data_IF_038859295147
#
_entry.id   IF_038859295147
#
_cell.length_a   1.000
_cell.length_b   1.000
_cell.length_c   1.000
_cell.angle_alpha   90.00
_cell.angle_beta   90.00
_cell.angle_gamma   90.00
#
_symmetry.space_group_name_H-M   'P 1'
#
loop_
_entity.id
_entity.type
_entity.pdbx_description
1 polymer ?
#
# COMPACT_ATOMS: atom_id res chain seq x y z
N UNK A 1 -11.97 6.28 26.52
CA UNK A 1 -10.94 7.51 25.64
C UNK A 1 -10.37 6.53 24.42
N UNK A 2 -11.28 6.40 23.34
CA UNK A 2 -11.06 4.91 22.52
C UNK A 2 -10.43 5.89 21.47
N UNK A 3 -9.56 6.32 21.72
CA UNK A 3 -8.75 6.87 20.47
C UNK A 3 -7.85 5.86 19.42
N UNK A 4 -7.35 4.73 20.08
CA UNK A 4 -6.51 3.58 19.26
C UNK A 4 -7.63 2.83 18.02
N UNK A 5 -8.75 2.94 18.97
CA UNK A 5 -9.88 1.90 17.80
C UNK A 5 -10.62 3.30 17.18
N UNK A 6 -10.18 4.26 17.29
CA UNK A 6 -10.77 5.18 16.00
C UNK A 6 -9.92 5.86 14.45
N UNK A 7 -8.52 5.48 14.89
CA UNK A 7 -7.69 5.62 13.91
C UNK A 7 -7.74 4.32 13.09
N UNK A 8 -7.51 2.97 13.21
CA UNK A 8 -7.83 1.94 12.22
C UNK A 8 -9.45 2.15 11.66
N UNK A 9 -10.59 2.95 12.88
CA UNK A 9 -11.53 2.98 11.50
C UNK A 9 -11.69 4.02 10.52
N UNK A 10 -11.07 5.06 10.74
CA UNK A 10 -10.95 6.05 9.76
C UNK A 10 -9.89 5.34 8.76
N UNK A 11 -8.99 4.71 8.90
CA UNK A 11 -8.25 4.04 8.02
C UNK A 11 -8.99 2.91 6.96
N UNK A 12 -9.36 2.04 7.40
CA UNK A 12 -10.04 1.02 6.86
C UNK A 12 -10.60 1.26 5.78
N UNK A 13 -11.52 1.81 5.83
CA UNK A 13 -12.50 2.17 4.15
C UNK A 13 -11.28 2.53 2.83
N UNK A 14 -10.58 3.25 3.34
CA UNK A 14 -9.28 3.47 2.25
C UNK A 14 -8.47 2.22 1.73
N UNK A 15 -8.75 0.82 3.10
CA UNK A 15 -7.99 -0.49 2.37
C UNK A 15 -8.53 -1.31 1.55
N UNK A 16 -7.55 -1.89 0.30
CA UNK A 16 -8.18 -2.57 -0.40
C UNK A 16 -7.75 -4.33 -0.14
N UNK A 17 -8.00 -5.20 -0.16
CA UNK A 17 -7.37 -6.78 -0.19
C UNK A 17 -7.29 -6.83 -2.05
N UNK A 18 -5.93 -7.42 -2.65
CA UNK A 18 -5.60 -8.42 -3.86
C UNK A 18 -5.38 -9.55 -3.73
N UNK A 19 -6.10 -10.13 -4.94
CA UNK A 19 -6.08 -11.38 -5.09
C UNK A 19 -5.76 -11.47 -6.72
N UNK A 20 -4.34 -11.76 -7.23
CA UNK A 20 -4.16 -11.97 -8.51
C UNK A 20 -3.74 -13.27 -8.88
N UNK A 21 -4.25 -13.84 -9.81
CA UNK A 21 -3.96 -15.11 -11.12
C UNK A 21 -2.85 -14.99 -11.93
N UNK A 22 -1.43 -15.18 -11.50
CA UNK A 22 -0.78 -14.93 -12.73
C UNK A 22 -0.66 -16.12 -13.31
N UNK A 23 -0.94 -16.88 -14.85
CA UNK A 23 -0.27 -17.76 -15.97
C UNK A 23 1.08 -18.73 -15.62
N UNK A 24 0.95 -19.48 -15.45
CA UNK A 24 2.28 -20.67 -15.24
C UNK A 24 3.33 -19.95 -15.92
N UNK A 25 2.98 -19.99 -17.13
CA UNK A 25 4.29 -19.14 -18.07
C UNK A 25 4.73 -18.25 -17.72
N UNK A 26 4.01 -17.18 -17.33
CA UNK A 26 4.69 -15.59 -17.43
C UNK A 26 6.05 -15.83 -16.13
N UNK A 27 7.21 -15.17 -16.63
CA UNK A 27 8.51 -15.28 -15.86
C UNK A 27 8.67 -15.67 -14.44
N UNK A 28 7.85 -13.97 -14.21
CA UNK A 28 7.78 -14.22 -12.46
C UNK A 28 6.98 -15.37 -11.64
N UNK A 29 6.35 -16.13 -12.14
CA UNK A 29 5.48 -17.39 -11.90
C UNK A 29 6.16 -18.42 -11.16
N UNK A 30 8.19 -18.58 -11.10
CA UNK A 30 8.34 -19.37 -10.86
C UNK A 30 9.07 -18.86 -9.45
N UNK A 31 9.50 -17.49 -9.08
CA UNK A 31 9.78 -16.82 -7.73
C UNK A 31 9.11 -16.45 -7.17
N UNK A 32 7.15 -15.77 -7.38
CA UNK A 32 6.72 -15.45 -7.21
C UNK A 32 5.14 -15.85 -7.12
N UNK A 33 5.09 -17.09 -7.72
CA UNK A 33 4.22 -17.65 -7.27
C UNK A 33 3.14 -17.57 -8.40
N UNK A 34 2.19 -18.13 -9.00
CA UNK A 34 0.76 -18.24 -9.86
C UNK A 34 -0.62 -17.37 -9.13
N UNK A 35 -0.35 -17.50 -7.95
CA UNK A 35 -1.28 -17.01 -6.94
C UNK A 35 -0.55 -16.12 -6.15
N UNK A 36 -0.95 -14.35 -6.23
CA UNK A 36 -0.69 -13.61 -4.93
C UNK A 36 -1.72 -12.96 -4.24
N UNK A 37 -1.36 -12.98 -3.01
CA UNK A 37 -2.02 -12.28 -2.53
C UNK A 37 -0.98 -11.12 -1.79
N UNK A 38 -2.34 -9.53 -1.75
CA UNK A 38 -1.80 -8.02 -1.03
C UNK A 38 -2.90 -7.88 -0.25
N UNK A 39 -2.52 -6.22 -0.83
CA UNK A 39 -3.40 -4.68 0.14
C UNK A 39 -2.57 -4.09 -0.93
N UNK A 40 -3.74 -3.17 -0.93
CA UNK A 40 -3.85 -1.74 -1.32
C UNK A 40 -4.53 -0.64 -1.04
N UNK A 41 -3.99 0.42 -1.07
CA UNK A 41 -4.76 1.58 -0.55
C UNK A 41 -5.32 2.92 -1.52
N UNK A 42 -6.75 2.96 -1.62
CA UNK A 42 -7.30 4.36 -2.27
C UNK A 42 -6.89 5.41 -2.21
N UNK A 43 -5.99 6.24 -3.05
CA UNK A 43 -5.79 7.26 -3.35
C UNK A 43 -6.98 8.23 -4.26
N UNK A 44 -8.11 7.77 -4.52
CA UNK A 44 -9.42 7.71 -5.24
C UNK A 44 -9.77 7.45 -5.07
N UNK A 45 -11.86 7.91 -4.94
CA UNK A 45 -12.38 7.07 -4.93
C UNK A 45 -12.40 5.93 -6.30
N UNK A 46 -11.56 5.39 -6.79
CA UNK A 46 -12.15 4.94 -8.36
C UNK A 46 -10.51 4.54 -8.66
N UNK A 47 -9.44 4.53 -7.70
CA UNK A 47 -7.91 4.35 -7.54
C UNK A 47 -7.65 3.78 -6.45
N UNK A 48 -6.23 2.60 -6.16
CA UNK A 48 -5.72 2.60 -5.65
C UNK A 48 -4.28 2.59 -5.78
N UNK A 49 -3.23 2.53 -4.96
CA UNK A 49 -1.91 2.29 -5.13
C UNK A 49 -1.47 0.76 -4.29
N UNK A 50 -0.48 0.16 -5.00
CA UNK A 50 -0.62 -1.13 -4.66
C UNK A 50 1.32 -1.45 -4.74
N UNK A 51 1.27 -2.47 -3.99
CA UNK A 51 3.03 -3.23 -4.50
C UNK A 51 2.94 -3.74 -6.18
N UNK A 52 3.88 -3.07 -7.08
CA UNK A 52 3.86 -3.86 -8.78
C UNK A 52 3.76 -5.18 -8.97
N UNK A 53 4.72 -6.15 -7.99
CA UNK A 53 4.77 -7.49 -8.40
C UNK A 53 3.20 -8.29 -8.04
N UNK A 54 2.71 -7.61 -7.64
CA UNK A 54 0.84 -7.92 -7.26
C UNK A 54 0.02 -8.25 -8.60
N UNK A 55 0.71 -7.44 -9.62
CA UNK A 55 -0.43 -6.95 -10.47
C UNK A 55 0.41 -7.61 -11.73
N UNK A 56 1.91 -6.98 -11.60
CA UNK A 56 2.41 -7.89 -13.18
C UNK A 56 2.53 -9.16 -13.26
N UNK A 57 1.93 -8.94 -14.86
CA UNK A 57 1.64 -10.87 -15.34
C UNK A 57 0.15 -11.30 -14.95
N UNK A 58 -0.46 -10.19 -14.26
CA UNK A 58 -2.05 -10.44 -13.82
C UNK A 58 -3.12 -11.14 -14.89
N UNK A 59 -3.42 -12.14 -15.29
CA UNK A 59 -4.28 -12.77 -15.88
C UNK A 59 -5.90 -11.86 -16.14
N UNK A 60 -5.78 -11.99 -14.43
CA UNK A 60 -6.94 -12.09 -13.48
C UNK A 60 -6.79 -11.15 -11.65
N UNK A 61 -7.18 -9.96 -11.87
CA UNK A 61 -6.59 -9.16 -10.06
C UNK A 61 -8.15 -8.92 -9.66
N UNK A 62 -8.53 -9.42 -8.66
CA UNK A 62 -9.85 -9.27 -7.87
C UNK A 62 -9.33 -8.27 -6.78
N UNK A 63 -10.18 -7.24 -6.67
CA UNK A 63 -9.43 -6.35 -5.60
C UNK A 63 -11.46 -5.95 -4.51
N UNK A 64 -11.04 -6.07 -3.32
CA UNK A 64 -12.30 -6.63 -2.23
C UNK A 64 -11.70 -5.47 -1.21
N UNK A 65 -12.83 -4.24 -1.56
CA UNK A 65 -12.53 -3.45 0.26
C UNK A 65 -13.25 -3.89 1.22
N UNK A 66 -12.74 -3.54 2.05
CA UNK A 66 -13.08 -3.96 3.91
C UNK A 66 -14.49 -3.76 4.08
N UNK A 67 -15.38 -3.30 2.95
CA UNK A 67 -16.97 -3.12 2.87
C UNK A 67 -17.42 -4.78 2.69
N UNK A 68 -16.24 -5.34 2.19
CA UNK A 68 -16.73 -6.30 1.53
C UNK A 68 -16.81 -6.97 -0.06
N UNK A 69 -16.97 -5.62 -0.91
CA UNK A 69 -17.70 -5.33 -2.22
C UNK A 69 -16.27 -5.33 -3.00
N UNK A 70 -16.53 -6.13 -4.03
CA UNK A 70 -15.90 -6.61 -5.11
C UNK A 70 -15.68 -5.39 -5.92
N UNK A 71 -14.33 -5.14 -6.92
CA UNK A 71 -14.22 -4.43 -7.76
C UNK A 71 -13.46 -4.59 -9.06
N UNK A 72 -14.00 -3.99 -9.94
CA UNK A 72 -13.05 -4.32 -11.41
C UNK A 72 -12.45 -3.32 -11.65
N UNK A 73 -11.16 -4.70 -12.05
CA UNK A 73 -9.96 -3.59 -12.49
C UNK A 73 -10.29 -3.20 -13.86
N UNK A 74 -10.49 -2.05 -14.51
CA UNK A 74 -10.37 -1.41 -15.29
C UNK A 74 -8.51 -0.94 -16.44
N UNK A 75 -7.70 -0.96 -15.47
CA UNK A 75 -6.96 -0.47 -15.94
C UNK A 75 -5.52 -0.39 -15.20
N UNK A 76 -4.16 -0.64 -14.92
CA UNK A 76 -3.07 -0.91 -14.10
C UNK A 76 -2.51 -0.31 -15.27
N UNK A 77 -1.56 0.33 -13.89
CA UNK A 77 -0.03 1.24 -14.84
C UNK A 77 0.97 0.64 -13.50
N UNK A 78 2.26 0.41 -14.17
CA UNK A 78 3.07 0.17 -13.25
C UNK A 78 4.47 1.22 -13.52
N UNK A 79 5.00 1.37 -11.95
CA UNK A 79 6.58 1.83 -11.99
C UNK A 79 7.33 1.07 -11.39
N UNK A 80 8.14 0.72 -12.67
CA UNK A 80 9.09 -0.11 -11.93
C UNK A 80 10.47 0.47 -10.93
N UNK A 81 10.58 2.14 -11.26
CA UNK A 81 11.54 2.75 -10.75
C UNK A 81 11.52 2.44 -9.44
N UNK A 82 9.73 2.90 -8.84
CA UNK A 82 9.12 2.92 -7.78
C UNK A 82 9.20 1.30 -6.97
N UNK A 83 8.70 0.31 -7.71
CA UNK A 83 8.27 -0.67 -7.45
C UNK A 83 6.59 -0.25 -7.00
N UNK A 84 6.01 0.03 -7.34
CA UNK A 84 4.68 0.66 -7.39
C UNK A 84 3.77 0.36 -8.37
N UNK A 85 1.93 0.11 -7.99
CA UNK A 85 1.56 0.07 -9.63
C UNK A 85 0.25 0.94 -9.31
N UNK A 86 -0.60 1.38 -10.16
CA UNK A 86 -1.97 2.09 -9.54
C UNK A 86 -2.97 1.54 -10.87
N UNK A 87 -3.78 1.10 -9.72
CA UNK A 87 -4.98 0.12 -10.21
C UNK A 87 -6.42 1.07 -10.27
N UNK A 88 -6.75 1.10 -11.57
CA UNK A 88 -7.87 1.80 -11.54
C UNK A 88 -8.99 0.87 -12.08
N UNK A 89 -10.13 1.42 -11.23
CA UNK A 89 -11.22 0.50 -10.46
C UNK A 89 -12.34 0.35 -11.19
N UNK A 90 -13.69 -0.10 -11.40
CA UNK A 90 -14.85 0.20 -11.32
C UNK A 90 -15.57 -0.58 -10.44
N UNK A 91 -17.01 0.04 -10.19
CA UNK A 91 -17.62 -0.46 -9.42
C UNK A 91 -18.35 0.25 -8.04
N UNK A 92 -18.53 0.33 -6.41
CA UNK A 92 -18.63 1.58 -5.30
C UNK A 92 -17.62 1.57 -5.30
N UNK A 93 -17.36 2.82 -4.80
CA UNK A 93 -16.50 4.06 -4.95
C UNK A 93 -15.90 3.68 -3.41
N UNK A 94 -14.32 4.38 -3.66
CA UNK A 94 -13.61 3.75 -2.01
C UNK A 94 -13.41 5.43 -1.63
N UNK A 95 -13.58 5.21 -0.24
CA UNK A 95 -13.15 6.28 0.08
C UNK A 95 -11.36 6.40 0.22
N UNK A 96 -10.36 7.88 -0.18
CA UNK A 96 -9.43 8.18 -0.30
C UNK A 96 -8.64 8.35 0.94
N UNK A 97 -7.30 7.36 1.34
CA UNK A 97 -6.74 7.77 2.41
C UNK A 97 -5.87 9.02 2.09
N UNK A 98 -5.97 9.95 3.35
CA UNK A 98 -5.65 11.05 3.60
C UNK A 98 -4.02 11.25 2.92
N UNK A 99 -3.11 11.53 2.09
CA UNK A 99 -1.61 12.05 2.08
C UNK A 99 -1.46 12.22 3.43
N UNK A 100 0.03 12.01 4.10
CA UNK A 100 0.92 13.11 4.65
C UNK A 100 2.06 13.61 3.72
N UNK A 101 1.71 14.94 3.49
CA UNK A 101 2.75 15.59 2.78
C UNK A 101 3.56 16.70 3.42
N UNK A 102 3.94 16.93 4.69
CA UNK A 102 4.07 17.35 5.76
C UNK A 102 5.84 17.35 5.95
N UNK A 103 6.27 16.68 4.95
CA UNK A 103 7.83 16.27 5.08
C UNK A 103 8.28 14.52 5.21
N UNK A 104 9.24 14.55 5.61
CA UNK A 104 9.71 13.51 5.77
C UNK A 104 9.89 12.64 7.01
N UNK A 105 9.07 11.46 7.81
CA UNK A 105 8.87 11.13 8.37
C UNK A 105 10.18 11.42 9.43
N UNK A 106 10.42 11.59 11.23
CA UNK A 106 11.10 11.69 11.63
C UNK A 106 11.38 10.08 12.33
N UNK A 107 12.92 9.73 12.68
CA UNK A 107 13.11 8.47 13.57
C UNK A 107 12.15 8.50 14.69
N UNK A 108 11.64 7.58 15.12
CA UNK A 108 10.91 7.76 16.26
C UNK A 108 9.27 8.08 15.98
N UNK A 109 9.12 8.64 15.05
CA UNK A 109 7.14 8.43 14.63
C UNK A 109 6.99 7.33 14.88
N UNK A 110 5.83 7.64 15.75
CA UNK A 110 4.66 6.22 15.89
C UNK A 110 3.68 5.61 14.32
N UNK A 111 3.75 4.92 14.22
CA UNK A 111 3.29 4.03 12.89
C UNK A 111 2.15 2.92 13.10
N UNK A 112 1.05 3.10 12.45
CA UNK A 112 0.33 1.77 12.02
C UNK A 112 0.79 1.27 10.64
N UNK A 113 0.41 -0.34 10.58
CA UNK A 113 -0.27 -0.91 9.50
C UNK A 113 -1.19 -1.55 9.34
N UNK A 114 -2.05 -1.29 8.64
CA UNK A 114 -3.28 -2.46 8.59
C UNK A 114 -3.55 -3.28 6.69
N UNK A 115 -3.85 -4.11 7.55
CA UNK A 115 -4.07 -5.40 5.86
C UNK A 115 -5.28 -6.18 6.22
N UNK A 116 -5.23 -7.16 5.21
CA UNK A 116 -6.47 -8.37 5.27
C UNK A 116 -6.24 -9.55 4.41
N UNK A 117 -5.95 -10.25 4.80
CA UNK A 117 -5.78 -11.74 4.24
C UNK A 117 -7.12 -12.34 3.18
N UNK A 118 -8.27 -11.83 3.79
CA UNK A 118 -9.51 -12.69 3.40
C UNK A 118 -10.80 -11.68 4.12
N UNK A 119 -12.06 -11.26 3.27
CA UNK A 119 -12.76 -11.09 3.67
C UNK A 119 -13.21 -11.43 5.38
N UNK A 120 -13.66 -10.62 6.12
CA UNK A 120 -14.06 -10.73 7.89
C UNK A 120 -12.46 -10.91 8.53
N UNK A 121 -11.13 -10.78 7.94
CA UNK A 121 -10.38 -10.32 8.65
C UNK A 121 -9.27 -9.22 8.58
N UNK A 122 -9.20 -8.59 10.13
CA UNK A 122 -8.30 -7.71 9.76
C UNK A 122 -6.89 -8.04 10.98
N UNK A 123 -5.81 -7.72 10.06
CA UNK A 123 -4.31 -7.34 10.54
C UNK A 123 -3.92 -6.08 10.70
N UNK A 124 -4.01 -5.64 11.91
CA UNK A 124 -2.89 -4.81 12.63
C UNK A 124 -1.72 -4.83 13.29
N UNK A 125 -0.84 -3.89 12.63
CA UNK A 125 0.57 -3.82 13.86
C UNK A 125 0.82 -2.54 13.75
N UNK A 126 1.53 -2.40 14.86
CA UNK A 126 2.12 -0.65 15.44
C UNK A 126 3.88 -1.00 15.61
N UNK A 127 4.39 0.40 15.19
CA UNK A 127 5.62 0.47 15.60
C UNK A 127 6.60 1.79 15.50
N UNK A 128 7.63 2.13 15.40
CA UNK A 128 8.17 3.80 15.17
C UNK A 128 8.90 3.26 13.66
N UNK A 129 8.96 4.53 13.08
CA UNK A 129 9.78 4.64 12.07
C UNK A 129 11.27 4.92 12.34
N UNK A 130 12.35 3.63 11.67
CA UNK A 130 13.45 3.54 12.27
C UNK A 130 14.22 4.56 11.63
N UNK A 131 14.07 4.35 10.30
CA UNK A 131 15.25 5.34 9.59
C UNK A 131 14.20 5.74 8.26
N UNK A 132 15.02 6.77 7.85
CA UNK A 132 14.31 7.13 6.30
C UNK A 132 15.65 7.63 5.32
N UNK A 133 15.54 6.83 4.16
CA UNK A 133 16.92 6.56 3.58
C UNK A 133 16.84 5.75 2.19
N UNK A 134 17.99 5.80 1.29
CA UNK A 134 18.32 5.03 0.19
C UNK A 134 18.03 3.31 0.93
N UNK A 135 17.59 2.52 -0.11
CA UNK A 135 17.37 0.98 0.14
C UNK A 135 18.33 0.27 -1.03
N UNK A 136 18.88 -0.74 -0.96
CA UNK A 136 19.48 -1.26 -1.87
C UNK A 136 19.49 -2.77 -1.98
N UNK A 137 18.72 -3.73 -2.26
CA UNK A 137 18.83 -5.24 -2.31
C UNK A 137 19.89 -5.60 -3.40
N UNK A 138 20.07 -6.62 -2.71
CA UNK A 138 20.82 -7.53 -3.47
C UNK A 138 20.66 -8.25 -4.94
N UNK A 139 19.47 -8.11 -5.25
CA UNK A 139 18.63 -8.12 -6.82
C UNK A 139 18.58 -6.96 -7.75
N UNK A 140 19.41 -5.98 -7.61
CA UNK A 140 19.56 -4.79 -7.97
C UNK A 140 18.42 -3.74 -7.71
N UNK A 141 17.82 -4.26 -6.71
CA UNK A 141 16.11 -3.20 -6.79
C UNK A 141 16.77 -1.88 -5.89
N UNK A 142 17.15 -0.66 -6.42
CA UNK A 142 17.37 0.65 -5.65
C UNK A 142 16.35 1.21 -5.92
N UNK A 143 15.95 2.09 -4.40
CA UNK A 143 14.93 2.87 -3.71
C UNK A 143 15.82 4.09 -3.51
N UNK A 144 15.95 4.98 -4.19
CA UNK A 144 16.96 6.26 -3.27
C UNK A 144 15.82 6.50 -2.22
N UNK A 145 14.36 6.56 -2.02
CA UNK A 145 14.08 6.71 -0.29
C UNK A 145 13.04 5.67 0.00
N UNK A 146 13.17 4.93 0.99
CA UNK A 146 12.35 4.42 1.43
C UNK A 146 11.84 4.41 2.82
N UNK A 147 11.51 4.19 3.84
CA UNK A 147 11.00 4.29 5.12
C UNK A 147 11.05 2.62 6.03
N UNK A 148 12.00 2.99 6.47
CA UNK A 148 12.12 1.28 7.56
C UNK A 148 11.60 1.76 8.89
N UNK A 149 10.62 0.58 9.06
CA UNK A 149 10.37 0.70 10.78
C UNK A 149 10.11 -0.59 11.48
N UNK A 150 10.37 -0.50 13.17
CA UNK A 150 9.92 -1.81 13.61
C UNK A 150 9.19 -2.53 13.60
N UNK A 151 7.83 -1.84 13.17
CA UNK A 151 6.82 -2.32 12.52
C UNK A 151 7.00 -3.63 12.34
N UNK A 152 6.21 -5.20 12.61
CA UNK A 152 6.30 -6.36 12.16
C UNK A 152 5.24 -6.32 10.95
N UNK A 153 5.88 -6.66 9.64
CA UNK A 153 5.18 -6.49 8.46
C UNK A 153 3.72 -7.57 8.47
N UNK A 154 2.88 -7.46 8.83
CA UNK A 154 1.06 -8.66 8.83
C UNK A 154 1.40 -9.66 8.06
N UNK A 155 1.74 -9.34 6.81
CA UNK A 155 2.21 -10.32 6.11
C UNK A 155 1.75 -10.67 4.83
N UNK A 156 1.49 -9.30 4.27
CA UNK A 156 1.29 -8.46 2.84
C UNK A 156 2.08 -7.54 2.46
N UNK A 157 2.18 -7.33 1.48
CA UNK A 157 2.82 -6.25 0.55
C UNK A 157 1.55 -5.16 -0.33
N UNK A 158 2.06 -4.22 -0.76
CA UNK A 158 0.98 -2.82 -0.73
C UNK A 158 0.26 -2.67 0.39
N UNK A 159 0.24 -3.44 1.68
CA UNK A 159 0.03 -2.45 2.65
C UNK A 159 -0.02 -1.21 3.34
N UNK A 160 -1.11 -0.48 3.53
CA UNK A 160 -0.16 1.15 4.07
C UNK A 160 0.11 1.07 5.05
N UNK A 161 0.96 2.21 4.95
CA UNK A 161 1.80 2.27 6.87
C UNK A 161 0.96 3.77 6.75
N UNK A 162 0.48 4.11 7.86
CA UNK A 162 0.02 5.49 8.30
C UNK A 162 1.08 5.96 9.50
N UNK A 163 0.44 7.20 9.87
CA UNK A 163 0.65 8.12 11.09
C UNK A 163 -0.73 7.74 11.80
N UNK A 164 -0.42 7.95 13.32
CA UNK A 164 -1.56 8.48 13.95
C UNK A 164 -2.95 8.85 14.33
N UNK A 165 -2.51 10.03 12.77
CA UNK A 165 -3.74 10.74 12.27
C UNK A 165 -4.29 10.13 10.86
N UNK A 166 -4.24 9.04 10.58
CA UNK A 166 -4.21 7.87 9.51
C UNK A 166 -3.96 8.37 8.03
N UNK A 167 -2.97 9.37 8.10
CA UNK A 167 -2.64 9.92 7.27
C UNK A 167 -1.78 8.52 6.29
N UNK A 168 -1.68 8.93 5.11
CA UNK A 168 -1.13 7.77 4.32
C UNK A 168 0.58 8.07 4.26
N UNK A 169 1.63 6.98 4.88
CA UNK A 169 3.18 7.76 4.60
C UNK A 169 3.75 6.88 3.63
N UNK A 170 3.27 5.90 3.43
CA UNK A 170 3.67 4.57 2.37
C UNK A 170 3.27 3.68 1.88
N UNK A 171 3.78 2.52 1.11
CA UNK A 171 3.01 1.24 1.10
C UNK A 171 4.02 0.05 1.29
N UNK A 172 3.68 -0.95 2.00
CA UNK A 172 5.10 -1.83 2.99
C UNK A 172 5.18 -2.33 1.22
N UNK A 173 6.53 -2.54 0.88
CA UNK A 173 7.12 -3.36 0.08
C UNK A 173 7.34 -4.85 0.44
N UNK A 174 8.56 -4.75 0.87
CA UNK A 174 9.54 -6.00 0.93
C UNK A 174 8.78 -6.51 2.95
N UNK A 175 9.18 -7.14 3.71
CA UNK A 175 9.69 -7.82 4.66
C UNK A 175 10.93 -8.14 5.00
N UNK A 176 12.06 -7.59 5.63
CA UNK A 176 12.97 -7.67 5.57
C UNK A 176 13.44 -8.97 6.55
N UNK A 177 13.55 -10.19 6.50
CA UNK A 177 13.79 -10.88 7.27
C UNK A 177 15.02 -11.27 7.56
N UNK A 178 16.39 -10.77 6.68
CA UNK A 178 17.61 -10.44 7.32
C UNK A 178 18.32 -9.46 7.95
N UNK A 179 17.04 -8.55 8.01
CA UNK A 179 17.45 -7.03 8.85
C UNK A 179 16.59 -7.45 9.98
N UNK A 180 17.09 -7.83 11.65
CA UNK A 180 16.18 -7.43 12.72
C UNK A 180 14.67 -7.07 12.53
N UNK A 181 13.53 -7.97 12.28
CA UNK A 181 12.41 -7.90 11.70
C UNK A 181 11.72 -5.90 11.28
N UNK A 182 12.99 -5.76 10.59
CA UNK A 182 11.54 -4.15 9.82
C UNK A 182 11.02 -4.49 8.98
N UNK A 183 10.01 -3.66 8.45
CA UNK A 183 9.44 -3.25 7.43
C UNK A 183 9.78 -2.25 6.48
N UNK A 184 9.52 -2.70 4.92
CA UNK A 184 10.26 -1.61 4.20
C UNK A 184 8.55 -1.12 3.71
N UNK A 185 9.01 0.65 3.53
CA UNK A 185 7.69 0.75 2.83
C UNK A 185 8.12 1.97 1.76
N UNK A 186 7.73 1.77 0.39
CA UNK A 186 8.17 3.15 -0.61
C UNK A 186 7.05 4.04 -0.03
N UNK A 187 7.79 5.30 -0.16
CA UNK A 187 6.70 6.18 -0.07
C UNK A 187 5.54 6.77 -0.88
N UNK A 188 4.72 7.22 -0.46
CA UNK A 188 2.99 7.70 -1.12
C UNK A 188 3.63 8.48 -1.97
N UNK A 189 4.43 9.43 -1.80
CA UNK A 189 5.04 10.19 -2.63
C UNK A 189 6.00 10.03 -3.50
N UNK A 190 6.66 8.88 -3.94
CA UNK A 190 7.59 8.49 -4.80
C UNK A 190 7.36 8.17 -6.29
N UNK A 191 5.63 7.48 -6.36
CA UNK A 191 5.66 8.00 -7.64
C UNK A 191 5.91 8.80 -8.47
N UNK A 192 6.19 8.26 -9.92
CA UNK A 192 6.66 9.24 -10.86
C UNK A 192 5.03 10.59 -10.76
N UNK A 193 3.74 9.71 -10.95
CA UNK A 193 2.79 10.14 -11.29
C UNK A 193 1.71 11.02 -10.42
N UNK A 194 2.54 10.76 -8.78
CA UNK A 194 2.27 10.98 -7.99
C UNK A 194 1.73 12.65 -7.23
N UNK A 195 2.48 13.77 -8.01
CA UNK A 195 2.47 14.77 -7.89
C UNK A 195 1.27 15.57 -8.81
N UNK A 196 0.55 15.18 -9.61
CA UNK A 196 -0.07 15.53 -10.36
C UNK A 196 -1.80 15.02 -10.20
N UNK A 197 -1.90 14.04 -9.01
CA UNK A 197 -3.59 13.37 -8.93
C UNK A 197 -3.29 13.56 -7.75
N UNK A 198 -2.68 13.30 -6.96
CA UNK A 198 -3.13 14.17 -4.86
C UNK A 198 -4.17 15.24 -5.00
N UNK A 199 -3.46 16.25 -6.11
CA UNK A 199 -4.15 17.52 -6.37
C UNK A 199 -5.42 17.52 -7.11
N UNK A 200 -5.40 16.86 -7.71
CA UNK A 200 -6.57 16.47 -8.62
C UNK A 200 -8.39 16.36 -7.79
N UNK A 201 -7.91 16.02 -6.47
CA UNK A 201 -9.40 15.39 -5.42
C UNK A 201 -10.22 17.12 -5.56
N UNK A 202 -11.23 17.15 -6.22
CA UNK A 202 -11.79 18.96 -6.09
C UNK A 202 -11.82 19.06 -5.04
N UNK A 203 -11.73 19.83 -4.14
CA UNK A 203 -12.01 20.34 -3.31
C UNK A 203 -13.47 20.77 -2.87
N UNK A 204 -14.43 20.21 -2.81
CA UNK A 204 -15.38 20.54 -2.29
C UNK A 204 -15.51 21.33 -1.14
N UNK A 205 -15.87 22.62 -1.49
CA UNK A 205 -16.23 23.94 -0.84
C UNK A 205 -16.68 23.21 0.58
N UNK A 206 -16.34 23.97 1.76
CA UNK A 206 -16.83 24.24 2.82
C UNK A 206 -17.74 25.51 2.52
N UNK A 207 -19.19 25.27 2.82
CA UNK A 207 -20.30 26.54 3.25
C UNK A 207 -20.75 25.65 4.75
#
# INVERSE_FOLDING_TARGET
MDALLTIPREATPAVVFLRSEIPAEHPSSAILGQERLGAGVAIAPDRILTAHYLVMGARKLEVTGFDGRGREVRRTAIDHTTGLALVTLEGPALRPARLRDDGEPPPGMPIFMLTCTRDGERKATTGHVSAVGPFEAFWEYMLDRAIMTTAINPGLAGAPLFDLDARLLGLVSLGLAAVGRYSLAIPATAAWWSRAWWTAVPRTARE
#
